data_IF_667802706473
#
_entry.id   IF_667802706473
#
_cell.length_a   1.000
_cell.length_b   1.000
_cell.length_c   1.000
_cell.angle_alpha   90.00
_cell.angle_beta   90.00
_cell.angle_gamma   90.00
#
_symmetry.space_group_name_H-M   'P 1'
#
loop_
_entity.id
_entity.type
_entity.pdbx_description
1 polymer ?
#
# COMPACT_ATOMS: atom_id res chain seq x y z
N UNK A 1 1.37 -23.33 9.01
CA UNK A 1 0.34 -22.12 8.20
C UNK A 1 1.13 -21.49 6.84
N UNK A 2 0.04 -21.75 6.18
CA UNK A 2 0.72 -21.54 4.66
C UNK A 2 -0.17 -19.91 4.07
N UNK A 3 0.46 -18.64 4.53
CA UNK A 3 0.21 -16.94 4.44
C UNK A 3 -0.05 -17.05 2.77
N UNK A 4 -1.15 -16.88 1.95
CA UNK A 4 -0.93 -16.50 0.64
C UNK A 4 -1.07 -14.77 0.52
N UNK A 5 0.20 -14.07 0.15
CA UNK A 5 0.17 -12.68 -0.36
C UNK A 5 -0.20 -12.49 -1.53
N UNK A 6 -1.08 -12.00 -2.00
CA UNK A 6 -1.76 -11.34 -3.40
C UNK A 6 -0.81 -10.14 -3.57
N UNK A 7 0.54 -9.61 -4.73
CA UNK A 7 0.63 -8.63 -4.42
C UNK A 7 2.50 -8.23 -3.36
N UNK A 8 2.33 -10.06 -3.40
CA UNK A 8 3.81 -9.71 -3.11
C UNK A 8 5.04 -8.83 -3.42
N UNK A 9 5.04 -9.02 -4.71
CA UNK A 9 6.23 -8.43 -5.71
C UNK A 9 6.23 -6.94 -5.48
N UNK A 10 5.38 -6.21 -4.62
CA UNK A 10 5.08 -4.56 -4.24
C UNK A 10 5.46 -3.99 -3.53
N UNK A 11 5.65 -2.95 -3.25
CA UNK A 11 6.18 -2.43 -2.11
C UNK A 11 5.75 -2.81 -0.83
N UNK A 12 4.76 -2.70 -0.28
CA UNK A 12 4.12 -3.01 1.19
C UNK A 12 4.19 -4.50 0.81
N UNK A 13 4.04 -5.34 -0.05
CA UNK A 13 4.28 -6.67 -0.10
C UNK A 13 4.90 -7.34 0.13
N UNK A 14 6.66 -6.93 -0.01
CA UNK A 14 8.02 -7.37 -0.26
C UNK A 14 8.25 -7.28 1.20
N UNK A 15 7.94 -5.93 1.77
CA UNK A 15 8.05 -6.03 3.17
C UNK A 15 7.56 -7.01 3.67
N UNK A 16 6.01 -7.19 3.99
CA UNK A 16 5.31 -7.85 4.83
C UNK A 16 5.86 -9.44 4.64
N UNK A 17 6.09 -9.82 2.99
CA UNK A 17 6.67 -11.15 2.70
C UNK A 17 7.74 -11.48 3.18
N UNK A 18 8.80 -10.81 3.44
CA UNK A 18 9.92 -10.19 4.17
C UNK A 18 9.64 -10.38 5.57
N UNK A 19 8.62 -9.99 6.66
CA UNK A 19 8.64 -9.93 8.07
C UNK A 19 8.43 -11.28 8.12
N UNK A 20 7.29 -11.70 6.92
CA UNK A 20 6.61 -13.19 7.47
C UNK A 20 7.54 -14.39 7.39
N UNK A 21 8.40 -14.42 6.50
CA UNK A 21 9.17 -15.47 6.60
C UNK A 21 10.25 -15.30 7.13
N UNK A 22 10.96 -13.87 8.17
CA UNK A 22 11.31 -13.87 9.24
C UNK A 22 10.95 -14.79 10.71
N UNK A 23 9.51 -14.12 10.16
CA UNK A 23 8.47 -14.71 11.74
C UNK A 23 8.40 -16.31 11.69
N UNK A 24 9.30 -17.00 10.55
CA UNK A 24 9.38 -18.93 10.06
C UNK A 24 8.10 -19.08 9.77
N UNK A 25 6.92 -18.05 9.11
CA UNK A 25 5.85 -18.63 8.28
C UNK A 25 5.71 -19.18 7.17
N UNK A 26 5.61 -20.02 6.27
CA UNK A 26 5.25 -20.44 5.01
C UNK A 26 4.76 -19.55 4.08
N UNK A 27 5.21 -18.88 2.94
CA UNK A 27 4.43 -17.66 2.41
C UNK A 27 4.44 -18.21 0.64
N UNK A 28 2.95 -18.10 0.55
CA UNK A 28 2.73 -18.55 -1.12
C UNK A 28 2.74 -16.74 -1.66
N UNK A 29 3.81 -16.21 -2.10
CA UNK A 29 3.74 -15.02 -3.02
C UNK A 29 3.09 -14.92 -4.07
N UNK A 30 1.81 -14.46 -4.71
CA UNK A 30 1.62 -13.67 -5.69
C UNK A 30 2.38 -12.55 -6.56
N UNK A 31 2.94 -13.03 -7.72
CA UNK A 31 3.62 -12.00 -8.46
C UNK A 31 2.83 -11.90 -9.81
N UNK A 32 3.15 -10.78 -10.46
CA UNK A 32 2.10 -11.21 -11.94
C UNK A 32 2.88 -11.26 -12.78
N UNK A 33 1.92 -12.10 -14.05
CA UNK A 33 2.99 -12.90 -14.87
C UNK A 33 3.29 -12.12 -15.97
N UNK A 34 4.78 -11.99 -16.48
CA UNK A 34 5.61 -11.54 -16.65
C UNK A 34 6.19 -12.69 -18.06
N UNK A 35 6.71 -12.06 -19.10
CA UNK A 35 7.36 -13.13 -20.25
C UNK A 35 8.48 -13.28 -19.47
N UNK A 36 9.10 -12.18 -19.09
CA UNK A 36 10.74 -12.45 -18.53
C UNK A 36 10.88 -13.12 -16.83
N UNK A 37 9.47 -13.91 -16.40
CA UNK A 37 9.72 -14.39 -15.41
C UNK A 37 10.37 -13.01 -14.11
N UNK A 38 10.02 -12.21 -14.18
CA UNK A 38 9.96 -10.80 -13.40
C UNK A 38 9.29 -11.02 -11.48
N UNK A 39 10.21 -10.86 -10.91
CA UNK A 39 9.58 -11.38 -9.53
C UNK A 39 8.95 -9.81 -8.56
N UNK A 40 9.98 -8.38 -9.29
CA UNK A 40 9.78 -7.70 -8.69
C UNK A 40 10.57 -7.52 -7.06
N UNK A 41 10.22 -6.39 -6.55
CA UNK A 41 10.88 -6.49 -5.44
C UNK A 41 11.52 -8.16 -4.38
N UNK A 42 10.94 -8.69 -4.93
CA UNK A 42 10.97 -10.67 -3.88
C UNK A 42 12.47 -10.21 -4.95
N UNK A 43 12.80 -10.18 -5.65
CA UNK A 43 14.36 -10.09 -6.04
C UNK A 43 15.24 -9.55 -5.39
N UNK A 44 15.01 -8.73 -4.40
CA UNK A 44 15.83 -8.14 -3.52
C UNK A 44 16.19 -8.69 -2.21
N UNK A 45 15.35 -9.80 -1.86
CA UNK A 45 15.27 -10.71 -0.82
C UNK A 45 16.40 -11.39 -0.34
N UNK A 46 16.94 -11.93 0.90
CA UNK A 46 18.15 -11.98 1.05
C UNK A 46 18.03 -13.44 0.17
N UNK A 47 18.74 -14.64 -0.55
CA UNK A 47 18.45 -15.80 -0.92
C UNK A 47 18.14 -16.77 -0.10
N UNK A 48 18.69 -16.92 1.23
CA UNK A 48 17.91 -17.87 2.60
C UNK A 48 16.34 -17.75 2.44
N UNK A 49 16.04 -16.79 2.34
CA UNK A 49 14.22 -15.98 2.28
C UNK A 49 13.67 -16.42 1.26
N UNK A 50 14.16 -16.30 0.11
CA UNK A 50 13.75 -16.01 -1.35
C UNK A 50 13.75 -17.53 -1.90
N UNK A 51 14.46 -18.84 -1.54
CA UNK A 51 14.42 -19.67 -1.59
C UNK A 51 13.19 -21.09 -0.76
N UNK A 52 12.62 -20.12 -0.14
CA UNK A 52 11.47 -20.84 1.01
C UNK A 52 10.47 -20.06 0.25
N UNK A 53 9.91 -19.12 -1.00
CA UNK A 53 8.74 -18.87 -1.18
C UNK A 53 8.35 -19.73 -2.14
N UNK A 54 6.82 -20.53 -1.78
CA UNK A 54 6.42 -20.57 -2.83
C UNK A 54 5.94 -19.73 -3.96
N UNK A 55 6.39 -19.18 -4.83
CA UNK A 55 6.31 -18.13 -5.98
C UNK A 55 5.26 -18.85 -7.19
N UNK A 56 3.69 -18.00 -7.00
CA UNK A 56 3.10 -18.20 -8.28
C UNK A 56 2.97 -16.97 -9.12
N UNK A 57 2.96 -17.41 -10.47
CA UNK A 57 2.67 -16.12 -11.27
C UNK A 57 1.44 -16.12 -12.03
N UNK A 58 0.80 -15.03 -12.16
CA UNK A 58 -0.96 -15.00 -12.66
C UNK A 58 -1.49 -13.79 -12.28
N UNK A 59 -2.65 -13.62 -12.60
CA UNK A 59 -3.54 -12.82 -12.30
C UNK A 59 -4.65 -12.53 -11.82
N UNK A 60 -5.27 -11.84 -10.45
CA UNK A 60 -6.13 -12.30 -9.90
C UNK A 60 -7.34 -11.80 -10.30
N UNK A 61 -7.36 -11.29 -11.56
CA UNK A 61 -8.68 -10.93 -12.44
C UNK A 61 -9.02 -12.25 -13.22
N UNK A 62 -8.83 -13.08 -13.15
CA UNK A 62 -8.83 -14.75 -13.51
C UNK A 62 -9.72 -15.79 -12.47
N UNK A 63 -11.05 -15.86 -12.66
CA UNK A 63 -11.51 -16.72 -11.33
C UNK A 63 -11.04 -17.93 -11.15
N UNK A 64 -10.65 -18.87 -12.36
CA UNK A 64 -10.18 -20.24 -12.53
C UNK A 64 -8.65 -20.36 -11.81
N UNK A 65 -7.67 -19.23 -11.93
CA UNK A 65 -6.39 -19.12 -11.57
C UNK A 65 -6.29 -18.88 -9.89
N UNK A 66 -7.59 -18.00 -9.66
CA UNK A 66 -7.67 -17.36 -7.87
C UNK A 66 -7.76 -18.46 -7.22
N UNK A 67 -8.80 -19.42 -7.79
CA UNK A 67 -9.37 -20.95 -6.88
C UNK A 67 -8.26 -21.75 -6.78
N UNK A 68 -7.11 -21.60 -7.53
CA UNK A 68 -5.66 -22.89 -7.73
C UNK A 68 -5.11 -22.23 -6.20
N UNK A 69 -5.05 -21.24 -6.65
CA UNK A 69 -4.03 -20.61 -5.97
C UNK A 69 -4.63 -20.08 -4.38
N UNK A 70 -5.23 -20.08 -4.32
CA UNK A 70 -5.77 -20.06 -2.54
C UNK A 70 -5.96 -21.13 -1.98
N UNK A 71 -6.28 -22.44 -2.66
CA UNK A 71 -6.22 -23.70 -2.21
C UNK A 71 -4.78 -24.40 -1.65
N UNK A 72 -5.03 -24.35 -0.51
CA UNK A 72 -4.14 -25.08 0.31
C UNK A 72 -3.76 -24.02 1.55
N UNK A 73 -4.04 -22.38 1.47
CA UNK A 73 -3.69 -21.62 2.02
C UNK A 73 -4.09 -21.69 3.41
N UNK A 74 -3.93 -21.64 4.30
CA UNK A 74 -4.99 -21.32 5.94
C UNK A 74 -5.02 -19.94 6.05
N UNK A 75 -4.50 -18.79 5.15
CA UNK A 75 -4.56 -17.22 5.53
C UNK A 75 -4.25 -16.34 4.36
N UNK A 76 -5.03 -15.52 3.83
CA UNK A 76 -4.90 -14.50 2.98
C UNK A 76 -4.74 -13.45 3.22
N UNK A 77 -3.27 -12.87 2.49
CA UNK A 77 -3.25 -11.45 2.57
C UNK A 77 -2.74 -10.26 1.52
N UNK A 78 -4.36 -9.95 1.39
CA UNK A 78 -4.96 -9.26 -0.40
C UNK A 78 -4.15 -7.98 -0.23
N UNK A 79 -3.04 -7.70 -0.66
CA UNK A 79 -2.44 -6.19 -1.57
C UNK A 79 -2.58 -5.93 -3.04
N UNK A 80 -3.11 -7.39 -3.71
CA UNK A 80 -3.21 -6.57 -5.44
C UNK A 80 -3.89 -5.68 -5.40
N UNK A 81 -3.63 -4.38 -6.24
CA UNK A 81 -4.10 -3.31 -6.67
C UNK A 81 -3.48 -2.87 -7.59
N UNK A 82 -4.33 -1.92 -8.45
CA UNK A 82 -3.84 -0.94 -9.43
C UNK A 82 -4.24 0.05 -8.23
N UNK A 83 -2.75 1.28 -8.18
CA UNK A 83 -3.10 2.07 -6.81
C UNK A 83 -2.69 3.53 -7.82
N UNK A 84 -1.88 3.87 -9.20
CA UNK A 84 -1.86 4.99 -8.98
C UNK A 84 -3.01 5.82 -9.87
N UNK A 85 -3.33 6.96 -8.83
CA UNK A 85 -4.65 7.98 -8.90
C UNK A 85 -4.47 8.48 -10.10
N UNK A 86 -2.93 9.28 -10.71
CA UNK A 86 -3.75 9.41 -12.27
C UNK A 86 -3.54 8.31 -13.15
N UNK A 87 -2.95 7.11 -13.32
CA UNK A 87 -3.29 5.78 -14.30
C UNK A 87 -4.79 5.71 -14.40
N UNK A 88 -5.67 5.99 -13.01
CA UNK A 88 -6.95 5.51 -13.24
C UNK A 88 -7.89 6.48 -13.77
N UNK A 89 -7.43 7.71 -14.41
CA UNK A 89 -8.10 8.36 -15.20
C UNK A 89 -8.14 8.10 -16.49
N UNK A 90 -7.04 7.56 -17.09
CA UNK A 90 -6.41 7.02 -18.10
C UNK A 90 -6.96 5.57 -18.23
N UNK A 91 -7.20 4.78 -17.66
CA UNK A 91 -7.77 2.96 -17.88
C UNK A 91 -8.84 2.72 -16.27
N UNK A 92 -9.99 3.47 -15.89
CA UNK A 92 -10.57 3.27 -15.05
C UNK A 92 -10.89 1.74 -15.18
N UNK A 93 -11.41 1.14 -16.08
CA UNK A 93 -12.00 -0.10 -16.65
C UNK A 93 -10.71 -1.12 -15.94
N UNK A 94 -9.72 -1.02 -15.66
CA UNK A 94 -8.50 -2.10 -15.55
C UNK A 94 -8.26 -1.79 -13.78
N UNK A 95 -9.12 -0.57 -13.58
CA UNK A 95 -9.26 -0.64 -11.63
C UNK A 95 -10.47 -1.63 -11.18
N UNK A 96 -11.46 -1.37 -11.75
CA UNK A 96 -12.33 -2.25 -11.81
C UNK A 96 -12.22 -3.65 -12.17
N UNK A 97 -11.65 -4.00 -13.06
CA UNK A 97 -11.38 -5.24 -13.27
C UNK A 97 -10.60 -6.35 -12.10
N UNK A 98 -9.43 -5.13 -11.83
CA UNK A 98 -8.26 -5.63 -10.95
C UNK A 98 -8.59 -5.66 -9.63
N UNK A 99 -9.00 -4.54 -9.17
CA UNK A 99 -9.69 -4.00 -7.72
C UNK A 99 -11.09 -4.37 -7.31
N UNK A 100 -11.92 -4.54 -8.12
CA UNK A 100 -13.05 -4.89 -7.74
C UNK A 100 -13.10 -6.69 -7.97
N UNK A 101 -13.25 -6.45 -9.14
CA UNK A 101 -13.46 -8.34 -10.15
C UNK A 101 -12.42 -8.94 -8.95
N UNK A 102 -11.31 -8.70 -9.16
CA UNK A 102 -9.79 -9.68 -8.00
C UNK A 102 -9.97 -9.43 -6.58
N UNK A 103 -10.86 -8.48 -6.43
CA UNK A 103 -11.39 -9.00 -4.57
C UNK A 103 -12.05 -9.84 -4.61
N UNK A 104 -13.35 -9.70 -5.16
CA UNK A 104 -14.61 -10.55 -5.63
C UNK A 104 -13.86 -12.30 -5.86
N UNK A 105 -12.69 -12.17 -6.60
CA UNK A 105 -12.26 -13.97 -7.16
C UNK A 105 -11.54 -14.53 -5.79
N UNK A 106 -10.84 -13.30 -5.16
CA UNK A 106 -9.92 -14.16 -4.06
C UNK A 106 -11.12 -14.04 -2.93
N UNK A 107 -11.97 -13.44 -2.44
CA UNK A 107 -13.00 -14.03 -1.54
C UNK A 107 -13.87 -14.90 -1.60
N UNK A 108 -14.19 -15.55 -3.01
CA UNK A 108 -14.78 -16.12 -3.44
C UNK A 108 -14.20 -17.63 -3.32
N UNK A 109 -12.82 -17.26 -3.78
CA UNK A 109 -12.00 -18.60 -3.55
C UNK A 109 -11.73 -19.10 -2.08
N UNK A 110 -11.30 -17.58 -1.04
CA UNK A 110 -10.94 -17.67 0.17
C UNK A 110 -12.61 -18.58 0.89
N UNK A 111 -13.72 -18.33 0.64
CA UNK A 111 -14.91 -18.75 0.88
C UNK A 111 -14.93 -20.69 1.04
N UNK A 112 -14.54 -21.23 -0.44
CA UNK A 112 -14.60 -21.82 -1.09
C UNK A 112 -13.59 -23.05 -0.47
N UNK A 113 -12.61 -22.30 -0.25
CA UNK A 113 -11.26 -23.28 0.61
C UNK A 113 -11.48 -23.46 2.04
N UNK A 114 -12.34 -22.48 2.48
CA UNK A 114 -12.72 -22.03 3.98
C UNK A 114 -10.96 -21.40 4.88
N UNK A 115 -10.78 -20.55 4.34
CA UNK A 115 -9.46 -20.05 4.95
C UNK A 115 -9.57 -19.51 6.31
N UNK A 116 -8.72 -19.71 7.16
CA UNK A 116 -8.69 -19.09 8.44
C UNK A 116 -9.30 -17.95 8.68
N UNK A 117 -8.78 -16.85 7.98
CA UNK A 117 -9.01 -15.64 7.77
C UNK A 117 -8.18 -14.77 6.27
N UNK A 118 -8.92 -13.24 6.11
CA UNK A 118 -9.06 -12.60 4.96
C UNK A 118 -8.81 -11.66 5.45
N UNK A 119 -7.22 -10.68 5.14
CA UNK A 119 -7.02 -9.68 5.07
C UNK A 119 -6.81 -9.21 4.09
N UNK A 120 -8.12 -7.64 3.73
CA UNK A 120 -8.30 -7.13 2.44
C UNK A 120 -7.87 -6.07 2.55
N UNK A 121 -6.54 -5.43 1.75
CA UNK A 121 -5.86 -3.91 1.70
C UNK A 121 -6.73 -3.11 1.11
N UNK A 122 -7.06 -1.75 1.61
CA UNK A 122 -7.81 -0.68 1.90
C UNK A 122 -7.19 0.50 1.77
N UNK A 123 -7.57 1.75 1.35
CA UNK A 123 -6.36 3.12 1.73
C UNK A 123 -7.37 4.04 2.27
N UNK A 124 -6.53 5.13 2.78
CA UNK A 124 -6.95 6.35 3.26
C UNK A 124 -7.93 7.04 2.10
N UNK A 125 -7.33 6.61 0.85
CA UNK A 125 -8.18 7.19 -0.17
C UNK A 125 -9.76 7.81 -0.45
N UNK A 126 -10.22 6.13 0.82
CA UNK A 126 -12.09 6.00 0.11
C UNK A 126 -12.31 7.20 0.99
N UNK A 127 -11.64 7.55 1.66
CA UNK A 127 -12.54 9.36 2.28
C UNK A 127 -12.43 10.04 1.66
N UNK A 128 -12.00 10.94 0.62
CA UNK A 128 -11.27 11.68 -0.12
C UNK A 128 -11.30 12.92 1.07
N UNK A 129 -11.86 14.18 0.85
CA UNK A 129 -11.57 15.36 1.51
C UNK A 129 -12.16 15.24 2.74
N UNK A 130 -11.84 15.36 4.09
CA UNK A 130 -12.38 15.12 4.87
C UNK A 130 -13.31 15.81 5.80
N UNK A 131 -14.41 15.34 5.71
CA UNK A 131 -15.59 16.06 6.38
C UNK A 131 -15.35 16.71 8.38
N UNK A 132 -14.43 15.91 8.98
CA UNK A 132 -14.34 15.87 10.33
C UNK A 132 -12.48 15.29 10.17
N UNK A 133 -11.20 15.90 11.25
CA UNK A 133 -10.37 15.12 11.19
C UNK A 133 -9.63 15.25 12.68
N UNK A 134 -9.13 14.55 13.20
CA UNK A 134 -8.56 13.11 13.00
C UNK A 134 -9.72 11.97 11.98
N UNK A 135 -9.36 11.68 10.86
CA UNK A 135 -10.29 10.69 10.43
C UNK A 135 -10.33 9.21 11.16
N UNK A 136 -11.20 8.99 11.30
CA UNK A 136 -11.78 7.52 12.38
C UNK A 136 -12.72 6.53 11.22
N UNK A 137 -12.65 5.14 11.61
CA UNK A 137 -13.48 4.17 10.71
C UNK A 137 -15.21 4.97 10.50
N UNK A 138 -15.38 5.37 11.20
CA UNK A 138 -17.16 5.96 11.04
C UNK A 138 -17.14 7.03 9.89
N UNK A 139 -15.55 7.53 9.36
CA UNK A 139 -15.47 9.01 8.62
C UNK A 139 -16.71 8.37 7.47
N UNK A 140 -17.64 9.16 6.55
CA UNK A 140 -18.41 8.72 5.32
C UNK A 140 -17.28 8.37 4.35
N UNK A 141 -17.68 7.32 3.67
CA UNK A 141 -16.93 7.33 2.48
C UNK A 141 -16.98 8.19 0.67
N UNK A 142 -16.01 9.01 0.35
CA UNK A 142 -16.04 9.47 -0.80
C UNK A 142 -15.18 9.67 -2.15
N UNK A 143 -16.05 8.89 -3.02
CA UNK A 143 -14.61 8.58 -4.45
C UNK A 143 -14.50 9.87 -4.56
N UNK A 144 -13.20 10.11 -4.67
CA UNK A 144 -12.63 11.71 -5.64
C UNK A 144 -11.88 10.88 -6.75
N UNK A 145 -11.81 9.64 -7.17
CA UNK A 145 -11.09 9.14 -8.23
C UNK A 145 -11.66 8.05 -8.64
N UNK A 146 -11.53 7.63 -9.91
CA UNK A 146 -11.82 6.08 -10.22
C UNK A 146 -11.29 5.19 -9.34
N UNK A 147 -9.78 5.27 -8.77
CA UNK A 147 -9.22 4.46 -7.82
C UNK A 147 -9.81 4.53 -6.59
N UNK A 148 -10.20 5.84 -5.91
CA UNK A 148 -11.17 5.60 -4.56
C UNK A 148 -12.09 4.77 -4.69
N UNK A 149 -12.94 5.34 -6.03
CA UNK A 149 -14.39 4.44 -6.47
C UNK A 149 -14.00 2.89 -6.21
N UNK A 150 -12.68 2.23 -6.90
CA UNK A 150 -13.04 0.95 -7.11
C UNK A 150 -12.43 0.52 -5.89
N UNK A 151 -11.91 1.23 -5.02
CA UNK A 151 -11.47 0.60 -3.65
C UNK A 151 -12.74 0.60 -2.70
N UNK A 152 -13.40 1.65 -2.57
CA UNK A 152 -14.57 1.27 -1.57
C UNK A 152 -15.40 0.60 -2.44
N UNK A 153 -15.76 -0.07 -3.48
CA UNK A 153 -16.77 -1.22 -3.95
C UNK A 153 -15.77 -2.39 -3.80
N UNK A 154 -14.87 -2.60 -3.35
CA UNK A 154 -13.93 -3.62 -2.91
C UNK A 154 -13.88 -3.93 -1.36
N UNK A 155 -14.37 -2.67 -0.64
CA UNK A 155 -14.59 -3.04 0.68
C UNK A 155 -15.80 -3.50 0.91
N UNK A 156 -16.87 -2.76 0.27
CA UNK A 156 -18.37 -3.19 0.39
C UNK A 156 -18.45 -4.38 -0.10
N UNK A 157 -17.47 -5.29 -0.96
CA UNK A 157 -17.82 -6.48 -1.29
C UNK A 157 -17.33 -7.21 -0.21
N UNK A 158 -15.67 -7.09 0.25
CA UNK A 158 -15.51 -7.47 1.48
C UNK A 158 -16.65 -7.66 2.94
N UNK A 159 -16.79 -6.36 2.88
CA UNK A 159 -17.86 -6.40 4.12
C UNK A 159 -18.84 -7.38 3.84
N UNK A 160 -19.63 -7.46 2.74
CA UNK A 160 -20.69 -8.36 2.17
C UNK A 160 -20.90 -9.69 2.41
N UNK A 161 -18.98 -10.42 2.46
CA UNK A 161 -19.07 -11.59 2.49
C UNK A 161 -18.71 -12.28 3.69
N UNK A 162 -18.25 -11.09 4.92
CA UNK A 162 -18.39 -11.35 5.95
C UNK A 162 -19.74 -11.37 6.69
N UNK A 163 -20.72 -10.66 6.15
CA UNK A 163 -22.07 -10.27 6.77
C UNK A 163 -23.11 -11.73 6.10
N UNK A 164 -22.73 -11.92 4.47
CA UNK A 164 -23.80 -12.75 4.15
C UNK A 164 -22.56 -14.71 4.21
N UNK A 165 -21.85 -14.94 4.54
CA UNK A 165 -21.11 -15.87 3.67
C UNK A 165 -20.35 -16.21 5.69
N UNK A 166 -20.50 -15.31 6.44
CA UNK A 166 -19.61 -15.57 7.64
C UNK A 166 -18.04 -15.56 7.81
N UNK A 167 -17.23 -15.11 6.12
CA UNK A 167 -16.32 -15.46 5.61
C UNK A 167 -15.47 -14.19 6.72
N UNK A 168 -14.24 -15.09 7.48
CA UNK A 168 -13.75 -14.55 8.38
C UNK A 168 -12.73 -12.90 7.75
N UNK A 169 -13.69 -12.10 7.60
CA UNK A 169 -12.65 -10.75 6.52
C UNK A 169 -12.10 -9.76 7.70
N UNK A 170 -10.95 -9.11 7.58
CA UNK A 170 -10.58 -7.94 7.89
C UNK A 170 -10.20 -6.53 6.78
N UNK A 171 -10.83 -5.62 6.84
CA UNK A 171 -10.09 -4.56 6.17
C UNK A 171 -9.25 -3.96 6.69
N UNK A 172 -7.75 -3.77 6.05
CA UNK A 172 -7.16 -3.17 6.82
C UNK A 172 -7.17 -1.62 5.81
N UNK A 173 -6.79 -0.27 6.54
CA UNK A 173 -6.89 0.99 5.89
C UNK A 173 -5.51 1.66 5.89
N UNK A 174 -4.32 1.61 5.82
CA UNK A 174 -2.96 1.85 5.91
C UNK A 174 -3.36 3.64 5.45
N UNK A 175 -2.89 4.56 6.37
CA UNK A 175 -2.54 5.97 5.90
C UNK A 175 -1.39 6.21 5.02
N UNK A 176 -1.06 7.17 4.29
CA UNK A 176 0.28 7.27 3.34
C UNK A 176 1.56 6.19 3.90
N UNK A 177 2.00 5.24 3.39
CA UNK A 177 2.89 4.22 3.75
C UNK A 177 3.81 5.14 3.08
N UNK A 178 5.52 4.94 3.63
CA UNK A 178 6.42 5.04 2.71
C UNK A 178 7.67 4.50 3.69
N UNK A 179 8.79 4.31 2.52
CA UNK A 179 9.88 3.50 2.81
C UNK A 179 10.88 3.02 1.69
N UNK A 180 11.90 2.36 1.81
CA UNK A 180 12.30 1.35 0.44
C UNK A 180 11.74 1.06 -0.42
N UNK A 181 12.06 0.93 -1.56
CA UNK A 181 10.82 -0.10 -1.96
C UNK A 181 9.62 0.04 -2.74
N UNK A 182 9.54 1.45 -2.18
CA UNK A 182 8.49 2.68 -2.71
C UNK A 182 8.50 3.11 -4.38
N UNK A 183 7.75 3.22 -5.25
CA UNK A 183 7.31 3.29 -6.72
C UNK A 183 8.00 5.17 -6.68
N UNK A 184 8.77 5.44 -7.89
CA UNK A 184 8.99 6.76 -8.15
C UNK A 184 8.02 7.97 -8.21
N UNK A 185 6.72 7.03 -8.23
CA UNK A 185 5.48 7.88 -8.53
C UNK A 185 5.12 8.81 -7.40
N UNK A 186 5.38 7.87 -6.05
CA UNK A 186 5.04 8.54 -4.57
C UNK A 186 6.07 9.75 -3.85
N UNK A 187 5.65 10.99 -3.39
CA UNK A 187 6.19 12.10 -2.98
C UNK A 187 7.83 11.52 -2.57
N UNK A 188 7.67 10.95 -1.79
CA UNK A 188 9.13 10.53 -1.13
C UNK A 188 10.19 10.53 -1.46
N UNK A 189 10.01 9.08 -2.57
CA UNK A 189 11.04 9.03 -3.94
C UNK A 189 11.17 9.49 -5.06
N UNK A 190 10.18 10.59 -5.29
CA UNK A 190 10.58 11.55 -5.92
C UNK A 190 11.17 12.62 -6.04
N UNK A 191 11.08 13.34 -4.82
CA UNK A 191 11.82 14.22 -4.10
C UNK A 191 13.26 13.34 -3.98
N UNK A 192 13.51 12.88 -3.54
CA UNK A 192 15.00 12.01 -2.68
C UNK A 192 15.81 11.51 -4.38
N UNK A 193 14.84 11.11 -4.85
CA UNK A 193 15.66 10.66 -6.56
C UNK A 193 15.80 11.86 -7.05
N UNK A 194 15.23 12.84 -7.52
CA UNK A 194 15.68 13.94 -7.70
C UNK A 194 16.89 14.90 -7.39
N UNK A 195 16.83 14.88 -6.14
CA UNK A 195 18.18 15.50 -5.13
C UNK A 195 19.17 14.51 -5.17
N UNK A 196 19.23 13.13 -4.86
CA UNK A 196 20.01 12.37 -5.09
C UNK A 196 20.76 12.13 -6.76
N UNK A 197 20.26 12.85 -7.37
CA UNK A 197 20.62 12.76 -8.78
C UNK A 197 21.19 13.66 -9.30
N UNK A 198 21.13 15.02 -8.48
CA UNK A 198 21.90 16.22 -8.64
C UNK A 198 21.03 16.91 -9.87
N UNK A 199 19.32 16.97 -9.56
CA UNK A 199 18.95 18.29 -10.21
C UNK A 199 19.25 19.28 -9.67
N UNK A 200 18.93 20.14 -10.80
CA UNK A 200 19.34 21.67 -10.43
C UNK A 200 18.22 22.29 -9.44
N UNK A 201 16.86 21.74 -9.75
CA UNK A 201 15.48 22.15 -8.94
C UNK A 201 14.87 20.80 -9.11
N UNK A 202 14.21 20.90 -7.87
CA UNK A 202 13.18 19.26 -7.65
C UNK A 202 11.80 19.93 -8.25
N UNK A 203 11.03 19.27 -8.99
CA UNK A 203 9.45 19.37 -9.60
C UNK A 203 9.17 19.09 -8.72
N UNK A 204 8.02 19.70 -8.57
CA UNK A 204 6.58 18.94 -7.46
C UNK A 204 5.35 19.41 -8.68
N UNK A 205 4.18 18.57 -7.76
CA UNK A 205 3.07 19.47 -7.90
C UNK A 205 2.66 20.21 -7.19
N UNK A 206 1.40 19.99 -6.40
CA UNK A 206 0.84 20.74 -5.06
C UNK A 206 1.97 20.69 -3.71
N UNK A 207 1.98 21.75 -3.05
CA UNK A 207 2.42 20.96 -2.26
C UNK A 207 1.79 21.48 -0.94
N UNK A 208 1.06 21.80 -0.78
CA UNK A 208 -0.32 22.45 0.41
C UNK A 208 -1.01 21.01 0.80
N UNK A 209 -1.55 20.10 -0.13
CA UNK A 209 -1.83 19.00 0.80
C UNK A 209 -1.30 18.51 2.25
N UNK A 210 -2.23 17.77 3.17
CA UNK A 210 -1.10 17.26 4.36
C UNK A 210 -1.45 15.66 4.47
N UNK A 211 -0.50 15.19 4.76
CA UNK A 211 -0.46 13.26 4.82
C UNK A 211 0.32 13.16 6.02
N UNK A 212 -0.63 12.23 6.69
CA UNK A 212 -0.19 11.10 7.84
C UNK A 212 1.01 10.06 7.18
N UNK A 213 2.10 10.38 7.14
CA UNK A 213 3.40 9.63 6.72
C UNK A 213 3.72 8.14 7.82
N UNK A 214 3.31 6.77 7.53
CA UNK A 214 3.68 5.64 8.44
C UNK A 214 4.88 4.89 7.72
N UNK A 215 5.67 4.54 8.51
CA UNK A 215 7.32 3.84 7.80
C UNK A 215 6.21 2.04 6.92
N UNK A 216 7.14 1.94 6.18
CA UNK A 216 6.45 0.70 5.91
C UNK A 216 6.61 -0.67 6.86
N UNK A 217 8.05 -0.22 7.48
CA UNK A 217 7.92 -1.62 8.73
C UNK A 217 6.75 -1.72 9.93
N UNK A 218 6.13 -0.47 10.43
CA UNK A 218 5.15 -0.10 10.46
C UNK A 218 3.95 -0.69 10.25
N UNK A 219 3.77 -0.32 8.84
CA UNK A 219 2.63 -0.58 7.85
C UNK A 219 2.84 -2.19 8.20
N UNK A 220 3.91 -3.05 7.65
CA UNK A 220 4.03 -4.71 7.79
C UNK A 220 3.35 -5.33 9.02
N UNK A 221 3.64 -4.64 9.77
CA UNK A 221 4.23 -5.07 11.36
C UNK A 221 2.20 -4.98 11.49
N UNK A 222 1.21 -4.34 11.63
CA UNK A 222 0.22 -4.28 11.51
C UNK A 222 -0.45 -5.09 10.76
N UNK A 223 -0.56 -5.21 9.57
CA UNK A 223 -0.77 -6.45 8.68
C UNK A 223 -0.57 -7.85 9.63
N UNK A 224 0.39 -8.14 10.02
CA UNK A 224 1.28 -9.22 10.89
C UNK A 224 0.29 -9.45 12.60
N UNK A 225 -0.20 -8.45 13.09
CA UNK A 225 -0.98 -8.31 14.10
C UNK A 225 -2.59 -8.69 14.17
N UNK A 226 -2.74 -7.91 12.51
CA UNK A 226 -3.69 -8.51 12.18
C UNK A 226 -4.38 -9.92 11.84
N UNK A 227 -3.58 -10.37 10.96
CA UNK A 227 -3.71 -11.93 11.63
C UNK A 227 -4.04 -12.61 12.59
N UNK A 228 -2.92 -12.09 13.70
CA UNK A 228 -2.89 -13.01 14.94
C UNK A 228 -4.00 -12.67 15.78
N UNK A 229 -4.48 -11.17 15.80
CA UNK A 229 -5.70 -10.49 16.48
C UNK A 229 -7.14 -11.24 16.53
N UNK A 230 -7.25 -12.05 17.71
CA UNK A 230 -8.82 -12.42 17.65
C UNK A 230 -9.83 -11.52 17.87
N UNK A 231 -10.67 -12.12 17.00
CA UNK A 231 -12.33 -11.30 17.47
C UNK A 231 -12.53 -9.76 16.69
N UNK A 232 -11.75 -9.66 15.48
CA UNK A 232 -11.56 -8.63 14.47
C UNK A 232 -12.23 -8.59 13.32
N UNK A 233 -13.07 -9.60 12.76
CA UNK A 233 -13.43 -10.71 11.98
C UNK A 233 -14.65 -9.49 11.49
N UNK A 234 -14.89 -9.14 10.63
CA UNK A 234 -15.61 -8.04 10.00
C UNK A 234 -15.09 -6.67 10.26
N UNK A 235 -14.32 -6.50 10.81
CA UNK A 235 -13.57 -4.51 11.27
C UNK A 235 -12.98 -4.35 10.50
N UNK A 236 -13.18 -3.04 10.10
CA UNK A 236 -12.19 -1.75 9.55
C UNK A 236 -11.09 -1.43 10.49
N UNK A 237 -9.88 -1.38 10.15
CA UNK A 237 -9.20 -1.06 11.10
C UNK A 237 -8.37 0.26 10.02
N UNK A 238 -7.82 1.39 10.78
CA UNK A 238 -6.80 2.01 10.18
C UNK A 238 -5.49 2.18 11.31
N UNK A 239 -4.43 2.61 10.39
CA UNK A 239 -3.02 2.34 10.77
C UNK A 239 -2.56 3.90 10.11
N UNK A 240 -1.63 4.66 10.72
CA UNK A 240 -0.87 6.02 10.92
C UNK A 240 -0.51 6.29 11.79
N UNK A 241 0.62 7.63 11.39
CA UNK A 241 1.48 8.25 12.67
C UNK A 241 0.54 8.68 13.46
N UNK A 242 -1.09 9.36 13.11
CA UNK A 242 -1.63 10.57 13.73
C UNK A 242 -0.89 11.75 13.54
N UNK A 243 0.20 12.21 12.81
CA UNK A 243 0.49 13.24 12.37
C UNK A 243 0.77 13.53 10.76
N UNK A 244 0.03 14.86 9.93
CA UNK A 244 -0.05 15.18 8.93
C UNK A 244 0.89 16.05 9.03
N UNK A 245 2.23 16.12 7.47
CA UNK A 245 2.86 16.90 7.00
C UNK A 245 2.20 17.16 5.55
N UNK A 246 2.02 18.96 5.38
CA UNK A 246 1.89 19.08 3.91
C UNK A 246 3.13 18.43 3.47
N UNK A 247 2.97 18.59 1.77
CA UNK A 247 3.86 18.44 0.66
C UNK A 247 5.43 19.17 0.91
N UNK A 248 4.95 20.51 0.95
CA UNK A 248 6.12 21.42 1.29
C UNK A 248 7.36 20.46 3.16
N UNK A 249 6.45 20.66 3.55
CA UNK A 249 7.14 20.08 4.98
C UNK A 249 7.90 19.05 4.62
N UNK A 250 7.31 17.97 3.86
CA UNK A 250 7.47 16.90 3.75
C UNK A 250 9.34 16.56 2.83
N UNK A 251 9.13 17.76 1.65
CA UNK A 251 10.21 17.96 0.55
C UNK A 251 11.22 18.62 1.21
N UNK A 252 10.99 19.81 2.73
CA UNK A 252 12.12 20.18 3.59
C UNK A 252 12.95 19.45 4.10
N UNK A 253 11.95 18.23 4.57
CA UNK A 253 12.71 17.22 5.47
C UNK A 253 13.25 16.17 4.55
N UNK A 254 13.25 15.82 3.66
CA UNK A 254 13.53 15.08 2.70
C UNK A 254 14.82 15.48 1.75
N UNK A 255 14.89 16.56 1.94
CA UNK A 255 16.15 17.53 1.14
C UNK A 255 17.48 17.75 2.34
N UNK A 256 16.29 18.20 3.31
CA UNK A 256 17.29 18.22 4.73
C UNK A 256 18.18 16.78 4.86
N UNK A 257 18.07 16.03 4.77
CA UNK A 257 18.00 14.39 5.17
C UNK A 257 19.15 14.09 3.98
N UNK A 258 19.50 14.79 2.76
CA UNK A 258 20.19 14.56 2.01
C UNK A 258 21.36 15.54 2.08
N UNK A 259 20.93 16.60 2.64
CA UNK A 259 22.04 17.88 2.53
C UNK A 259 22.05 18.19 1.13
N UNK A 260 20.81 17.90 0.28
CA UNK A 260 20.48 18.91 -0.97
C UNK A 260 19.37 20.35 -0.55
N UNK A 261 20.21 21.33 -1.21
CA UNK A 261 19.91 22.93 -1.56
C UNK A 261 18.95 23.42 -2.60
N UNK A 262 19.08 22.17 -3.50
CA UNK A 262 18.10 22.74 -4.65
C UNK A 262 16.72 23.15 -4.38
N UNK A 263 16.13 24.40 -5.23
CA UNK A 263 15.00 25.00 -4.99
C UNK A 263 13.92 24.44 -5.45
N UNK A 264 12.57 24.04 -4.86
CA UNK A 264 11.40 23.60 -5.66
C UNK A 264 11.04 24.25 -5.96
N UNK A 265 10.49 23.92 -7.87
CA UNK A 265 9.73 24.32 -8.58
C UNK A 265 8.28 24.02 -8.90
N UNK A 266 7.60 24.63 -8.85
CA UNK A 266 5.88 23.62 -9.58
C UNK A 266 6.21 23.55 -10.85
N UNK A 267 5.29 22.00 -11.19
CA UNK A 267 5.72 21.51 -12.57
C UNK A 267 4.01 21.07 -12.54
N UNK A 268 3.48 21.79 -13.74
CA UNK A 268 1.93 21.78 -13.79
C UNK A 268 1.23 19.74 -14.10
N UNK A 269 2.14 19.62 -14.60
CA UNK A 269 1.69 18.08 -15.12
C UNK A 269 1.46 17.36 -13.89
N UNK A 270 2.24 17.31 -12.80
CA UNK A 270 2.12 16.40 -11.38
C UNK A 270 0.80 17.37 -10.77
N UNK A 271 0.18 18.31 -10.89
CA UNK A 271 -1.04 18.65 -10.20
C UNK A 271 -2.31 17.87 -10.73
N UNK A 272 -2.90 16.98 -9.91
CA UNK A 272 -4.51 16.74 -9.77
C UNK A 272 -5.77 17.52 -10.40
N UNK A 273 -6.82 17.10 -10.74
CA UNK A 273 -7.38 18.30 -11.12
C UNK A 273 -8.08 18.32 -9.31
N UNK A 274 -8.74 19.55 -9.44
CA UNK A 274 -8.88 20.42 -8.61
C UNK A 274 -9.65 19.69 -7.62
N UNK A 275 -10.76 19.34 -8.49
CA UNK A 275 -11.97 18.37 -7.25
C UNK A 275 -11.62 16.71 -7.07
N UNK A 276 -10.42 16.64 -7.70
CA UNK A 276 -9.97 15.18 -7.10
C UNK A 276 -8.80 14.94 -6.10
N UNK A 277 -8.20 16.71 -5.58
CA UNK A 277 -7.73 16.45 -5.11
C UNK A 277 -7.81 16.76 -3.36
N UNK A 278 -7.44 15.79 -2.57
CA UNK A 278 -7.85 15.40 -1.29
C UNK A 278 -6.66 16.25 -0.14
N UNK A 279 -7.09 17.11 0.53
CA UNK A 279 -6.73 18.04 1.03
C UNK A 279 -5.51 17.81 2.42
N UNK A 280 -6.34 17.08 3.27
CA UNK A 280 -5.91 16.57 4.71
C UNK A 280 -6.52 14.78 4.89
N UNK A 281 -5.18 14.27 5.12
CA UNK A 281 -5.87 12.80 5.50
C UNK A 281 -4.53 13.03 6.65
N UNK A 282 -5.17 12.74 8.06
CA UNK A 282 -4.97 12.42 8.95
C UNK A 282 -5.85 11.36 10.16
N UNK A 283 -4.74 10.03 10.30
CA UNK A 283 -5.45 9.11 10.90
C UNK A 283 -5.67 9.33 12.57
N UNK A 284 -7.01 8.93 12.53
CA UNK A 284 -6.94 8.21 14.36
C UNK A 284 -6.95 6.57 14.44
N UNK A 285 -5.58 6.56 15.14
CA UNK A 285 -5.05 5.00 14.92
C UNK A 285 -5.67 4.85 16.41
N UNK A 286 -6.80 5.18 16.96
CA UNK A 286 -7.01 4.49 18.45
C UNK A 286 -7.74 3.37 18.62
N UNK A 287 -8.76 2.83 16.87
CA UNK A 287 -8.60 1.29 16.98
C UNK A 287 -7.93 0.43 16.99
N UNK A 288 -6.83 0.98 16.44
CA UNK A 288 -5.64 0.04 16.10
C UNK A 288 -4.48 -0.33 17.39
N UNK A 289 -4.82 0.80 18.00
CA UNK A 289 -3.80 0.60 19.47
C UNK A 289 -4.82 -0.20 20.60
N UNK A 290 -6.47 -0.23 20.46
CA UNK A 290 -6.85 -1.07 21.31
C UNK A 290 -7.01 -2.47 20.96
N UNK A 291 -7.11 -2.75 19.19
CA UNK A 291 -7.61 -3.79 19.03
C UNK A 291 -6.33 -4.71 18.96
N UNK A 292 -5.54 -4.08 18.26
CA UNK A 292 -3.90 -4.81 17.76
C UNK A 292 -2.88 -4.67 18.45
N UNK A 293 -3.08 -3.80 19.73
CA UNK A 293 -1.48 -2.95 20.25
C UNK A 293 -1.10 -2.60 19.71
N UNK A 294 -1.10 -2.04 18.43
CA UNK A 294 -0.34 -1.75 17.10
C UNK A 294 -0.06 0.01 17.71
N UNK A 295 1.34 0.58 17.32
CA UNK A 295 1.16 1.72 17.42
C UNK A 295 2.56 1.88 16.59
N UNK A 296 2.80 3.41 15.92
CA UNK A 296 4.12 2.87 14.92
C UNK A 296 5.08 3.50 15.80
N UNK A 297 6.23 3.38 15.39
CA UNK A 297 7.64 2.55 16.09
C UNK A 297 8.93 3.67 15.58
N UNK A 298 8.95 4.04 14.33
CA UNK A 298 9.59 4.59 13.25
C UNK A 298 9.01 6.33 13.27
N UNK A 299 10.10 7.39 13.44
CA UNK A 299 9.86 8.49 12.86
C UNK A 299 9.94 9.13 11.80
N UNK A 300 9.86 10.42 11.14
CA UNK A 300 9.64 10.54 10.12
C UNK A 300 11.25 10.82 9.87
N UNK A 301 11.94 11.19 10.23
CA UNK A 301 13.15 11.19 10.25
C UNK A 301 14.00 10.38 10.20
N UNK A 302 13.75 8.96 10.67
CA UNK A 302 14.33 8.23 10.47
C UNK A 302 13.99 7.42 9.32
N UNK A 303 12.88 7.16 9.16
CA UNK A 303 12.15 6.79 7.81
C UNK A 303 12.62 7.03 6.48
N UNK A 304 13.08 8.55 6.48
CA UNK A 304 13.46 9.61 5.35
C UNK A 304 15.12 8.90 5.03
N UNK A 305 15.85 8.77 6.23
CA UNK A 305 16.95 8.44 6.47
C UNK A 305 17.01 6.99 5.65
N UNK A 306 16.44 5.99 5.93
CA UNK A 306 16.16 4.50 6.17
C UNK A 306 16.11 4.71 4.01
N UNK A 307 15.36 5.77 3.95
CA UNK A 307 14.41 5.87 2.23
C UNK A 307 15.34 6.24 1.63
N UNK A 308 16.54 7.17 2.45
CA UNK A 308 17.27 7.93 1.09
C UNK A 308 18.47 6.80 1.05
N UNK A 309 18.99 6.51 2.02
CA UNK A 309 19.63 5.37 2.20
C UNK A 309 19.39 4.21 0.74
N UNK A 310 18.71 3.69 1.14
CA UNK A 310 17.83 2.71 -0.09
C UNK A 310 18.25 3.18 -0.92
N UNK A 311 17.62 4.42 -1.51
CA UNK A 311 17.44 4.93 -3.27
C UNK A 311 19.02 5.39 -3.55
N UNK A 312 19.85 5.92 -2.49
CA UNK A 312 21.19 6.09 -2.80
C UNK A 312 21.88 4.78 -3.58
N UNK A 313 21.89 3.53 -3.43
CA UNK A 313 22.15 2.16 -3.81
C UNK A 313 21.38 1.44 -4.62
N UNK A 314 20.24 2.35 -5.39
CA UNK A 314 19.31 1.78 -6.18
C UNK A 314 18.60 3.08 -7.23
N UNK A 315 19.19 4.12 -7.35
CA UNK A 315 19.16 5.37 -7.90
C UNK A 315 19.08 4.84 -9.09
N UNK A 316 19.68 3.93 -10.32
CA UNK A 316 19.36 3.53 -11.50
C UNK A 316 17.99 3.14 -11.88
N UNK A 317 17.33 2.28 -11.15
CA UNK A 317 15.93 1.77 -11.13
C UNK A 317 15.09 2.69 -11.05
N UNK A 318 15.53 4.10 -10.48
CA UNK A 318 14.03 4.77 -10.76
C UNK A 318 14.62 5.93 -11.73
N UNK A 319 13.72 6.15 -12.67
CA UNK A 319 13.55 6.87 -13.62
C UNK A 319 13.38 8.32 -12.50
N UNK A 320 14.59 9.01 -12.48
CA UNK A 320 13.95 10.30 -11.87
C UNK A 320 13.67 11.49 -12.31
N UNK A 321 14.57 11.31 -13.79
CA UNK A 321 14.02 12.75 -15.00
C UNK A 321 12.47 12.80 -15.46
N UNK A 322 11.75 11.93 -15.23
CA UNK A 322 10.73 11.71 -15.95
C UNK A 322 9.38 11.44 -14.92
N UNK A 323 8.43 11.98 -15.39
CA UNK A 323 7.16 12.02 -14.58
C UNK A 323 6.66 10.43 -14.56
N UNK A 324 6.63 9.94 -13.62
CA UNK A 324 5.91 8.33 -13.57
C UNK A 324 4.55 8.61 -13.62
N UNK A 325 3.35 8.08 -14.26
CA UNK A 325 1.95 8.21 -14.34
C UNK A 325 1.72 6.72 -13.83
#
# INVERSE_FOLDING_TARGET
>A
MTTLITGAAGFIGSHLTELLLREGRQVRALVRYSSRGEIGHLSSLPTELRDKLDIRAGDISDPFFTRDLVQGCDEVLHLAALIGIPYSYVAPSSYVSTNVTGTLNILEASRQTKVRRVIVTSTSEVYGTAIYSPIDEKHPLQAQSPYSASKIAADKIAESYFRSFELPVVTLRPFNTFGPRQSARAIIPTILGQALSGEREIKLGNLTPKRDLTFVADTARAFLLALEAPGIEGETIHFGQGNAWSIEEVAAACLKTVGCSAPITLDGRRKRPEKSEVHVLLCNAAKARAVLGWAPKVSLEEGLLLTADYLAHHLQEYRTREYAI
#
